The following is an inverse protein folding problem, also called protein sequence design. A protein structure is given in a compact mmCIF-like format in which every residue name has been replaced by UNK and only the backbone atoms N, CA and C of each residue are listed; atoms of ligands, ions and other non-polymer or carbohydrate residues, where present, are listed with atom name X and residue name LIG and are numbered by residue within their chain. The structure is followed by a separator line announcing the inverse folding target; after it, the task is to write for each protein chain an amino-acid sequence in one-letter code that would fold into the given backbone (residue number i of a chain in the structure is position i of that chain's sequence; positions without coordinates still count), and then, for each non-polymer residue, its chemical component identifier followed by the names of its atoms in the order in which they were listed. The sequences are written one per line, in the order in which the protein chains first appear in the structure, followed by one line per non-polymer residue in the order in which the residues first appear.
data_IF_967788794427
#
_entry.id   IF_967788794427
#
_cell.length_a   1.000
_cell.length_b   1.000
_cell.length_c   1.000
_cell.angle_alpha   90.00
_cell.angle_beta   90.00
_cell.angle_gamma   90.00
#
_symmetry.space_group_name_H-M   'P 1'
#
loop_
_entity.id
_entity.type
_entity.pdbx_description
1 polymer ?
#
# COMPACT_ATOMS: atom_id res chain seq x y z
N UNK A 1 -20.74 -5.17 11.03
CA UNK A 1 -19.94 -5.95 11.27
C UNK A 1 -18.11 -5.39 11.59
N UNK A 2 -18.12 -5.53 12.74
CA UNK A 2 -17.01 -5.13 12.97
C UNK A 2 -15.42 -6.09 12.49
N UNK A 3 -14.84 -5.72 11.36
CA UNK A 3 -13.63 -6.76 10.70
C UNK A 3 -13.13 -6.72 12.15
N UNK A 4 -12.19 -7.70 12.17
CA UNK A 4 -11.39 -8.19 13.55
C UNK A 4 -9.62 -7.65 12.73
N UNK A 5 -9.93 -6.50 13.16
CA UNK A 5 -8.55 -6.30 13.40
C UNK A 5 -7.53 -6.93 13.76
N UNK A 6 -6.17 -7.21 13.01
CA UNK A 6 -4.89 -8.38 14.20
C UNK A 6 -4.79 -9.66 13.36
N UNK A 7 -4.20 -9.02 12.23
CA UNK A 7 -2.57 -9.68 12.37
C UNK A 7 -1.98 -8.85 11.15
N UNK A 8 -1.51 -7.39 11.89
CA UNK A 8 -0.16 -6.85 11.62
C UNK A 8 0.23 -8.18 11.86
N UNK A 9 1.45 -7.88 10.96
CA UNK A 9 2.65 -9.34 10.86
C UNK A 9 3.67 -8.36 11.71
N UNK A 10 3.04 -8.67 13.07
CA UNK A 10 3.46 -7.57 14.72
C UNK A 10 4.53 -7.95 14.59
N UNK A 11 5.15 -9.39 14.68
CA UNK A 11 6.51 -10.04 14.69
C UNK A 11 7.37 -8.80 13.61
N UNK A 12 7.08 -9.18 12.57
CA UNK A 12 8.07 -8.17 11.33
C UNK A 12 7.93 -6.73 11.39
N UNK A 13 7.26 -6.11 11.68
CA UNK A 13 6.93 -4.70 12.41
C UNK A 13 8.00 -4.82 13.71
N UNK A 14 7.92 -5.41 14.75
CA UNK A 14 8.78 -5.53 15.88
C UNK A 14 10.38 -5.63 15.49
N UNK A 15 10.85 -6.29 14.44
CA UNK A 15 11.75 -6.85 14.02
C UNK A 15 12.69 -5.53 13.44
N UNK A 16 11.55 -5.09 12.10
CA UNK A 16 11.68 -3.36 11.78
C UNK A 16 11.90 -2.51 12.31
N UNK A 17 10.87 -2.27 13.96
CA UNK A 17 11.57 -1.17 14.64
C UNK A 17 12.93 -1.50 15.47
N UNK A 18 13.56 -2.58 15.72
CA UNK A 18 14.29 -3.11 16.49
C UNK A 18 15.55 -2.62 15.67
N UNK A 19 15.51 -2.93 14.02
CA UNK A 19 16.53 -2.49 13.21
C UNK A 19 16.96 -0.94 13.11
N UNK A 20 15.82 -0.64 13.06
CA UNK A 20 15.81 0.75 12.34
C UNK A 20 15.52 1.75 13.57
N UNK A 21 15.63 1.26 14.61
CA UNK A 21 15.27 2.59 15.88
C UNK A 21 16.56 3.38 16.06
N UNK A 22 17.41 3.53 15.25
CA UNK A 22 18.56 4.97 15.73
C UNK A 22 18.26 5.92 13.85
N UNK A 23 17.61 5.00 12.96
CA UNK A 23 17.58 5.99 11.93
C UNK A 23 15.91 6.55 11.55
N UNK A 24 15.03 5.77 12.61
CA UNK A 24 13.56 6.97 12.49
C UNK A 24 13.46 7.23 13.35
N UNK A 25 13.23 8.65 13.51
CA UNK A 25 12.82 9.46 15.06
C UNK A 25 11.49 9.54 15.22
N UNK A 26 11.07 8.68 16.30
CA UNK A 26 9.95 8.55 16.64
C UNK A 26 9.72 9.59 17.41
N UNK A 27 8.46 10.15 18.05
CA UNK A 27 7.58 11.08 19.00
C UNK A 27 8.11 10.48 20.04
N UNK A 28 8.88 11.92 21.04
CA UNK A 28 8.98 11.57 22.79
C UNK A 28 8.04 10.24 23.61
N UNK A 29 7.08 10.79 22.94
CA UNK A 29 5.59 9.63 23.63
C UNK A 29 5.91 8.43 23.26
N UNK A 30 6.84 8.28 22.09
CA UNK A 30 6.68 6.66 21.70
C UNK A 30 8.33 6.19 21.78
N UNK A 31 9.02 6.80 21.57
CA UNK A 31 9.98 6.87 22.31
C UNK A 31 10.41 6.12 23.89
N UNK A 32 9.81 6.47 24.86
CA UNK A 32 9.62 6.36 26.15
C UNK A 32 9.08 5.01 26.37
N UNK A 33 7.77 4.62 25.28
CA UNK A 33 7.41 3.23 25.16
C UNK A 33 8.17 2.57 24.28
N UNK A 34 8.78 2.69 23.22
CA UNK A 34 9.42 1.80 22.92
C UNK A 34 10.86 1.34 23.83
N UNK A 35 11.53 2.50 24.70
CA UNK A 35 12.56 1.91 25.69
C UNK A 35 12.13 1.26 26.72
N UNK A 36 10.47 0.77 27.01
CA UNK A 36 10.13 0.22 28.09
C UNK A 36 9.83 -1.26 27.38
N UNK A 37 9.75 -1.13 25.91
CA UNK A 37 9.37 -2.71 25.12
C UNK A 37 10.69 -3.41 25.27
N UNK A 38 11.74 -2.59 24.65
CA UNK A 38 13.57 -3.34 24.49
C UNK A 38 13.38 -4.30 26.00
N UNK A 39 13.40 -3.45 27.33
CA UNK A 39 13.19 -4.03 28.92
C UNK A 39 12.64 -5.31 28.68
N UNK A 40 11.23 -5.56 27.90
CA UNK A 40 10.35 -6.07 28.27
C UNK A 40 9.90 -7.20 26.96
N UNK A 41 11.09 -6.80 25.66
CA UNK A 41 10.56 -8.22 24.42
C UNK A 41 11.79 -9.38 25.45
N UNK A 42 12.60 -8.95 25.96
CA UNK A 42 13.82 -9.60 25.90
C UNK A 42 13.18 -10.80 27.69
N UNK A 43 12.23 -10.51 28.35
CA UNK A 43 11.31 -11.30 28.87
C UNK A 43 9.99 -11.95 28.81
N UNK A 44 9.86 -12.78 27.99
CA UNK A 44 8.61 -13.03 27.41
C UNK A 44 7.26 -12.75 26.83
N UNK A 45 7.23 -12.91 26.07
CA UNK A 45 6.06 -12.36 24.71
C UNK A 45 5.08 -10.94 25.08
N UNK A 46 5.35 -10.18 25.40
CA UNK A 46 3.99 -9.23 25.53
C UNK A 46 2.64 -8.95 24.25
N UNK A 47 2.25 -8.50 24.51
CA UNK A 47 0.54 -8.87 24.23
C UNK A 47 0.94 -7.14 23.63
N UNK A 48 1.44 -6.27 22.97
CA UNK A 48 1.04 -4.96 22.81
C UNK A 48 -0.44 -4.67 22.20
N UNK A 49 -0.82 -3.27 22.97
CA UNK A 49 -2.15 -2.68 23.33
C UNK A 49 -2.48 -2.76 21.48
N UNK A 50 -3.64 -3.25 20.92
CA UNK A 50 -3.76 -2.54 19.76
C UNK A 50 -3.95 -0.54 19.66
N UNK A 51 -3.99 -0.17 20.29
CA UNK A 51 -3.77 1.16 20.27
C UNK A 51 -2.44 1.91 20.40
N UNK A 52 -1.65 1.02 20.76
CA UNK A 52 -0.15 1.48 20.48
C UNK A 52 0.54 1.38 19.12
N UNK A 53 0.06 -0.14 18.36
CA UNK A 53 0.04 -0.11 16.89
C UNK A 53 -0.31 0.56 16.29
N UNK A 54 -1.62 1.30 16.34
CA UNK A 54 -2.54 2.36 15.46
C UNK A 54 -1.16 3.41 15.76
N UNK A 55 -1.10 3.81 16.81
CA UNK A 55 -0.26 5.02 16.81
C UNK A 55 1.11 5.08 16.24
N UNK A 56 1.80 3.96 15.90
CA UNK A 56 3.07 3.34 15.34
C UNK A 56 2.66 3.35 14.11
N UNK A 57 1.44 3.33 13.57
CA UNK A 57 0.97 3.08 12.22
C UNK A 57 1.06 4.42 11.62
N UNK A 58 0.31 5.18 12.21
CA UNK A 58 -0.13 6.85 12.14
C UNK A 58 1.36 7.44 11.77
N UNK A 59 1.95 7.00 12.53
CA UNK A 59 4.03 8.08 12.84
C UNK A 59 4.76 7.58 11.21
N UNK A 60 4.28 5.90 11.06
CA UNK A 60 5.13 5.43 9.93
C UNK A 60 4.17 5.64 8.79
N UNK A 61 3.07 5.88 8.72
CA UNK A 61 2.45 6.39 7.46
C UNK A 61 2.83 8.04 7.16
N UNK A 62 2.59 8.55 8.42
CA UNK A 62 2.68 10.16 8.74
C UNK A 62 4.41 10.47 8.09
N UNK A 63 5.64 9.21 8.36
CA UNK A 63 6.88 9.99 7.97
C UNK A 63 7.35 9.52 6.36
N UNK A 64 6.33 8.65 5.83
CA UNK A 64 6.41 7.69 4.65
C UNK A 64 6.51 8.39 3.34
N UNK A 65 7.31 8.17 2.21
CA UNK A 65 7.64 8.82 1.23
C UNK A 65 6.72 8.00 0.45
N UNK A 66 5.79 8.59 -0.13
CA UNK A 66 4.39 7.59 -1.23
C UNK A 66 5.11 7.31 -2.39
N UNK A 67 5.59 6.16 -3.26
CA UNK A 67 6.10 5.56 -3.90
C UNK A 67 5.19 5.38 -5.08
N UNK A 68 3.86 4.67 -4.76
CA UNK A 68 3.11 4.49 -5.56
C UNK A 68 1.84 4.93 -4.87
N UNK A 69 0.41 5.96 -5.87
CA UNK A 69 -0.66 5.55 -4.87
C UNK A 69 -1.73 4.70 -5.93
N UNK A 70 -2.48 3.80 -5.41
CA UNK A 70 -3.41 3.61 -6.39
C UNK A 70 -4.57 3.56 -5.66
N UNK A 71 -5.61 4.44 -6.43
CA UNK A 71 -6.95 4.35 -5.68
C UNK A 71 -8.15 3.89 -6.92
N UNK A 72 -8.94 3.17 -6.35
CA UNK A 72 -10.12 2.45 -6.48
C UNK A 72 -11.49 3.12 -6.59
N UNK A 73 -12.62 3.02 -7.77
CA UNK A 73 -14.12 3.36 -6.84
C UNK A 73 -14.35 1.84 -7.71
N UNK A 74 -15.40 1.24 -6.69
CA UNK A 74 -16.22 0.20 -7.15
C UNK A 74 -17.74 0.60 -7.02
N UNK A 75 -18.26 0.36 -7.73
CA UNK A 75 -19.87 0.20 -7.95
C UNK A 75 -20.50 -1.01 -6.58
N UNK A 76 -19.00 -2.10 -6.84
CA UNK A 76 -19.82 -3.43 -5.89
C UNK A 76 -19.56 -2.86 -4.67
N UNK A 77 -20.33 -3.46 -3.72
CA UNK A 77 -20.63 -3.69 -2.13
C UNK A 77 -18.96 -4.03 -1.45
N UNK A 78 -18.47 -3.25 -0.54
CA UNK A 78 -16.93 -3.66 -0.09
C UNK A 78 -16.30 -3.50 -0.87
N UNK A 79 -15.61 -3.03 -2.16
CA UNK A 79 -14.92 -3.18 -3.12
C UNK A 79 -14.71 -1.18 -3.32
N UNK A 80 -14.50 -0.31 -2.23
CA UNK A 80 -13.95 0.82 -2.74
C UNK A 80 -12.62 1.32 -1.62
N UNK A 81 -11.53 1.90 -2.27
CA UNK A 81 -10.53 1.77 -1.13
C UNK A 81 -9.40 2.32 -1.91
N UNK A 82 -8.20 2.77 -1.18
CA UNK A 82 -7.14 2.75 -1.91
C UNK A 82 -6.04 1.89 -0.95
N UNK A 83 -4.76 1.49 -2.15
CA UNK A 83 -3.68 0.90 -1.55
C UNK A 83 -2.46 1.93 -2.07
N UNK A 84 -1.69 2.12 -1.44
CA UNK A 84 -0.23 2.78 -1.21
C UNK A 84 1.02 2.14 -1.11
N UNK A 85 1.97 2.25 -2.03
CA UNK A 85 3.08 1.39 -1.80
C UNK A 85 3.76 3.07 -1.22
N UNK A 86 4.36 2.79 -0.06
CA UNK A 86 5.13 3.90 0.75
C UNK A 86 6.78 3.40 1.31
N UNK A 87 7.87 4.25 0.92
CA UNK A 87 9.17 4.07 1.74
C UNK A 87 9.50 4.44 3.02
N UNK A 88 9.79 3.85 3.67
CA UNK A 88 10.50 4.15 4.96
C UNK A 88 11.69 3.31 5.52
N UNK A 89 12.59 4.48 5.59
CA UNK A 89 14.58 3.82 5.67
C UNK A 89 14.76 2.61 5.52
N UNK A 90 14.73 2.80 3.81
CA UNK A 90 14.96 2.08 3.23
C UNK A 90 13.85 0.49 2.51
N UNK A 91 12.94 0.40 3.46
CA UNK A 91 12.17 -0.77 3.27
C UNK A 91 10.57 -0.06 2.83
N UNK A 92 10.19 -0.76 2.40
CA UNK A 92 8.16 -0.57 1.76
C UNK A 92 7.52 -1.29 2.23
N UNK A 93 6.53 -0.07 2.56
CA UNK A 93 5.11 -0.74 2.84
C UNK A 93 4.14 -0.81 1.94
N UNK A 94 2.92 -1.62 2.52
CA UNK A 94 1.94 -1.49 1.47
C UNK A 94 0.80 -1.24 2.36
N UNK A 95 0.14 -0.09 2.32
CA UNK A 95 -1.14 0.35 2.74
C UNK A 95 -2.35 0.08 2.35
N UNK A 96 -3.51 -0.25 2.72
CA UNK A 96 -4.39 -0.32 2.45
C UNK A 96 -5.61 0.21 3.23
N UNK A 97 -6.68 1.04 2.42
CA UNK A 97 -8.27 1.16 3.31
C UNK A 97 -8.71 0.22 3.67
N UNK A 98 -8.74 -0.89 3.30
CA UNK A 98 -10.23 -2.19 3.43
C UNK A 98 -9.15 -3.15 3.80
N UNK A 99 -7.47 -3.43 3.95
CA UNK A 99 -6.94 -4.68 3.83
C UNK A 99 -5.76 -4.23 4.95
N UNK A 100 -5.33 -5.55 6.21
CA UNK A 100 -3.82 -5.39 6.86
C UNK A 100 -2.88 -4.50 5.79
N UNK A 101 -1.99 -3.56 6.68
CA UNK A 101 -0.79 -3.12 5.70
C UNK A 101 0.29 -4.03 6.15
N UNK A 102 0.91 -4.45 4.91
CA UNK A 102 1.95 -5.07 4.40
C UNK A 102 2.72 -4.76 4.78
N UNK A 103 4.08 -5.34 5.40
CA UNK A 103 5.72 -5.28 5.30
C UNK A 103 6.46 -5.39 6.79
N UNK A 104 7.49 -5.05 6.91
CA UNK A 104 8.56 -4.49 6.16
C UNK A 104 8.71 -5.19 4.49
N UNK A 105 9.08 -4.61 3.62
CA UNK A 105 9.49 -5.37 2.50
C UNK A 105 10.94 -4.71 1.74
N UNK A 106 11.46 -5.81 1.30
CA UNK A 106 12.88 -5.34 1.41
C UNK A 106 13.43 -4.54 -0.33
N UNK A 107 12.15 -4.43 -1.11
CA UNK A 107 12.07 -4.23 -2.21
C UNK A 107 10.88 -3.51 -3.10
N UNK A 108 10.86 -2.38 -3.73
CA UNK A 108 9.63 -2.46 -4.42
C UNK A 108 9.01 -3.32 -5.38
N UNK A 109 10.02 -4.21 -6.23
CA UNK A 109 9.50 -5.07 -6.85
C UNK A 109 8.69 -6.03 -6.68
N UNK A 110 9.54 -6.45 -5.22
CA UNK A 110 8.43 -7.70 -3.84
C UNK A 110 7.32 -6.66 -3.73
N UNK A 111 7.24 -6.10 -3.61
CA UNK A 111 5.96 -5.33 -3.66
C UNK A 111 5.09 -5.52 -4.43
N UNK A 112 5.50 -5.23 -5.79
CA UNK A 112 4.47 -5.04 -6.75
C UNK A 112 4.49 -6.68 -7.22
N UNK A 113 4.82 -7.64 -6.71
CA UNK A 113 4.13 -9.30 -6.60
C UNK A 113 3.36 -9.72 -6.02
N UNK A 114 3.31 -8.43 -4.70
CA UNK A 114 2.78 -8.97 -3.49
C UNK A 114 1.01 -9.42 -4.04
N UNK A 115 -0.33 -10.23 -3.19
CA UNK A 115 -1.28 -10.38 -3.63
C UNK A 115 -2.02 -9.69 -3.89
N UNK A 116 -1.99 -8.24 -3.17
CA UNK A 116 -2.58 -7.18 -3.46
C UNK A 116 -2.56 -6.50 -4.66
N UNK A 117 -1.40 -6.55 -5.40
CA UNK A 117 -1.48 -6.25 -6.84
C UNK A 117 -1.45 -7.04 -8.26
N UNK A 118 -1.71 -8.36 -7.17
CA UNK A 118 -2.24 -9.41 -8.40
C UNK A 118 -3.47 -10.22 -8.23
N UNK A 119 -3.88 -9.85 -7.56
CA UNK A 119 -5.53 -10.85 -7.12
C UNK A 119 -6.57 -9.98 -7.39
N UNK A 120 -6.77 -8.65 -6.79
CA UNK A 120 -7.57 -7.78 -6.90
C UNK A 120 -7.49 -6.85 -7.82
N UNK A 121 -8.69 -7.12 -8.48
CA UNK A 121 -9.56 -6.98 -9.86
C UNK A 121 -10.27 -5.70 -9.66
N UNK A 122 -10.20 -4.29 -10.30
CA UNK A 122 -10.49 -3.24 -10.23
C UNK A 122 -11.65 -3.03 -11.11
N UNK A 123 -12.72 -2.08 -10.89
CA UNK A 123 -13.47 -1.75 -12.39
C UNK A 123 -13.26 -0.34 -12.51
N UNK A 124 -12.66 0.49 -11.70
CA UNK A 124 -12.55 2.03 -12.36
C UNK A 124 -10.85 2.47 -11.02
N UNK A 125 -10.20 2.76 -11.80
CA UNK A 125 -9.08 3.16 -10.90
C UNK A 125 -7.91 4.44 -11.66
N UNK A 126 -6.84 4.78 -10.93
CA UNK A 126 -6.46 5.83 -10.75
C UNK A 126 -4.62 5.40 -9.36
N UNK A 127 -4.15 5.31 -11.27
CA UNK A 127 -2.47 4.67 -10.46
C UNK A 127 -1.87 6.75 -10.32
N UNK A 128 -1.01 6.74 -9.47
CA UNK A 128 -0.10 7.71 -9.46
C UNK A 128 1.31 7.53 -9.15
N UNK A 129 2.22 7.72 -9.60
CA UNK A 129 3.49 7.82 -9.03
C UNK A 129 4.58 8.52 -9.93
N UNK A 130 5.45 9.26 -8.95
CA UNK A 130 6.56 10.46 -10.29
C UNK A 130 7.93 9.38 -9.79
N UNK A 131 7.74 7.97 -9.14
CA UNK A 131 9.16 7.78 -9.12
C UNK A 131 9.52 5.87 -9.94
N UNK A 132 8.27 5.38 -10.00
CA UNK A 132 8.09 4.30 -11.14
C UNK A 132 8.16 4.78 -12.34
N UNK A 133 8.40 4.10 -13.53
CA UNK A 133 8.37 4.35 -15.03
C UNK A 133 7.00 4.21 -15.44
N UNK A 134 6.63 5.01 -15.89
CA UNK A 134 5.33 4.79 -17.46
C UNK A 134 5.24 3.46 -17.93
N UNK A 135 6.37 2.52 -18.11
CA UNK A 135 5.95 1.27 -18.91
C UNK A 135 6.08 0.36 -17.65
N UNK A 136 6.30 1.04 -16.45
CA UNK A 136 6.19 -0.15 -15.27
C UNK A 136 4.32 0.09 -14.87
N UNK A 137 3.89 1.50 -14.79
CA UNK A 137 2.99 2.18 -14.60
C UNK A 137 2.28 1.40 -14.82
N UNK A 138 1.73 1.05 -16.38
CA UNK A 138 1.15 0.30 -17.20
C UNK A 138 0.68 -1.38 -17.29
N UNK A 139 2.28 -1.26 -17.09
CA UNK A 139 2.17 -3.12 -16.26
C UNK A 139 1.41 -3.19 -14.84
N UNK A 140 1.39 -2.74 -14.01
CA UNK A 140 1.07 -2.85 -13.04
C UNK A 140 -0.26 -2.71 -13.30
N UNK A 141 -1.01 -1.82 -13.87
CA UNK A 141 -2.65 -1.07 -14.73
C UNK A 141 -3.32 -2.20 -15.18
N UNK A 142 -2.75 -3.03 -16.18
CA UNK A 142 -3.25 -3.99 -16.82
C UNK A 142 -3.11 -5.22 -16.26
N UNK A 143 -2.64 -5.14 -14.69
CA UNK A 143 -2.93 -6.87 -13.88
C UNK A 143 -3.84 -6.52 -13.28
N UNK A 144 -4.33 -5.28 -12.61
CA UNK A 144 -5.72 -4.88 -11.98
C UNK A 144 -6.70 -4.57 -12.75
N UNK A 145 -6.86 -4.59 -14.06
CA UNK A 145 -7.72 -5.04 -14.91
C UNK A 145 -8.46 -5.99 -15.15
N UNK A 146 -9.53 -6.24 -14.32
CA UNK A 146 -10.86 -7.05 -14.54
C UNK A 146 -10.65 -7.84 -16.52
N UNK A 147 -10.01 -8.67 -17.05
CA UNK A 147 -10.27 -8.74 -18.32
C UNK A 147 -11.95 -9.04 -19.04
N UNK A 148 -12.47 -9.48 -18.32
CA UNK A 148 -14.00 -9.73 -18.48
C UNK A 148 -14.78 -8.40 -18.67
N UNK A 149 -14.18 -7.09 -18.03
CA UNK A 149 -14.78 -6.16 -18.61
C UNK A 149 -14.86 -5.87 -19.88
N UNK A 150 -15.83 -5.64 -20.74
CA UNK A 150 -15.70 -4.85 -22.30
C UNK A 150 -15.40 -3.77 -21.90
N UNK A 151 -15.91 -3.09 -21.19
CA UNK A 151 -15.75 -1.57 -20.62
C UNK A 151 -15.32 -1.00 -19.60
N UNK A 152 -13.92 0.03 -19.56
CA UNK A 152 -13.23 0.36 -18.62
C UNK A 152 -12.55 1.69 -18.95
N UNK A 153 -12.86 2.74 -18.19
CA UNK A 153 -11.61 3.73 -17.84
C UNK A 153 -11.40 3.83 -16.71
N UNK A 154 -9.79 4.24 -16.68
CA UNK A 154 -8.96 4.55 -15.97
C UNK A 154 -7.89 5.31 -16.24
N UNK A 155 -6.99 5.69 -14.98
CA UNK A 155 -6.05 6.83 -15.35
C UNK A 155 -4.77 6.49 -14.46
N UNK A 156 -3.44 6.81 -15.39
CA UNK A 156 -2.04 6.75 -14.86
C UNK A 156 -1.66 8.16 -15.00
N UNK A 157 -0.98 8.83 -13.98
CA UNK A 157 -0.30 10.21 -14.04
C UNK A 157 -1.28 11.14 -14.79
N UNK A 158 -2.45 11.09 -14.49
CA UNK A 158 -3.59 12.03 -15.10
C UNK A 158 -4.01 11.52 -16.63
N UNK A 159 -3.38 10.40 -16.79
CA UNK A 159 -3.84 10.32 -18.63
C UNK A 159 -5.05 9.24 -18.57
N UNK A 160 -5.78 9.86 -19.03
CA UNK A 160 -6.92 9.08 -19.29
C UNK A 160 -6.77 7.87 -19.98
N UNK A 161 -7.16 6.66 -19.92
CA UNK A 161 -6.90 5.08 -20.99
C UNK A 161 -8.23 4.95 -20.46
N UNK A 162 -8.57 3.88 -22.37
CA UNK A 162 -10.07 3.78 -21.73
C UNK A 162 -9.43 1.88 -22.53
N UNK A 163 -10.84 0.80 -21.61
CA UNK A 163 -10.44 -0.05 -22.92
C UNK A 163 -11.62 -0.50 -23.35
N UNK A 164 -11.74 -1.17 -24.55
CA UNK A 164 -12.90 -1.14 -25.38
C UNK A 164 -12.37 -2.35 -26.55
N UNK A 165 -13.55 -3.73 -25.71
CA UNK A 165 -13.37 -5.15 -26.47
C UNK A 165 -12.31 -5.67 -26.78
N UNK A 166 -11.07 -5.18 -25.28
CA UNK A 166 -9.69 -5.93 -24.93
C UNK A 166 -8.72 -4.84 -25.64
N UNK A 167 -9.21 -3.89 -26.30
CA UNK A 167 -8.26 -3.08 -26.91
C UNK A 167 -8.18 -1.91 -25.66
N UNK A 168 -6.82 -1.75 -25.51
CA UNK A 168 -6.14 -0.47 -24.24
C UNK A 168 -6.32 0.56 -25.11
N UNK A 169 -6.54 1.83 -25.03
CA UNK A 169 -6.43 3.11 -25.63
C UNK A 169 -6.53 4.14 -24.88
N UNK A 170 -5.19 5.27 -24.86
CA UNK A 170 -4.78 6.16 -24.27
C UNK A 170 -5.52 7.44 -25.32
N UNK A 171 -6.56 8.00 -24.45
CA UNK A 171 -7.64 8.73 -24.87
C UNK A 171 -7.27 10.36 -25.03
N UNK A 172 -5.98 10.69 -24.95
CA UNK A 172 -5.31 12.00 -25.37
C UNK A 172 -4.98 11.40 -27.02
N UNK A 173 -4.62 10.12 -27.34
CA UNK A 173 -4.38 10.01 -28.65
C UNK A 173 -5.30 9.55 -29.12
N UNK A 174 -6.62 9.91 -29.12
CA UNK A 174 -8.02 9.91 -29.67
C UNK A 174 -8.71 10.62 -30.11
N UNK A 175 -7.53 12.42 -30.03
CA UNK A 175 -7.95 13.76 -30.76
C UNK A 175 -8.00 13.35 -32.31
N UNK A 176 -8.05 12.58 -33.16
CA UNK A 176 -7.62 12.86 -34.28
C UNK A 176 -8.39 11.68 -35.49
N UNK A 177 -9.49 11.94 -35.57
CA UNK A 177 -9.93 11.82 -36.99
C UNK A 177 -11.48 11.95 -37.62
#
# INVERSE_FOLDING_TARGET
MYIETNEINEQNLLNFIQINKNKIPFPEEVNGKVNEWNTALTKESIKLSENILEQIFIILHKQSIPVLNISWKSDIPNNSGGLSLREIGGNYFIFSDDLPCQGPITSWNECLNHEYFTEHFTIEFEIESKSIPIDQLEKIAFKLIDKSIHKLEFTINQVQYKVEDGIIANTDTLKYN
#
